data_IF_625468715777
#
_entry.id   IF_625468715777
#
_cell.length_a   1.000
_cell.length_b   1.000
_cell.length_c   1.000
_cell.angle_alpha   90.00
_cell.angle_beta   90.00
_cell.angle_gamma   90.00
#
_symmetry.space_group_name_H-M   'P 1'
#
loop_
_entity.id
_entity.type
_entity.pdbx_description
1 polymer ?
#
# COMPACT_ATOMS: atom_id res chain seq x y z
N UNK A 1 -23.62 -12.47 4.91
CA UNK A 1 -23.21 -11.37 4.47
C UNK A 1 -22.09 -11.54 4.09
N UNK A 2 -22.31 -11.68 2.23
CA UNK A 2 -20.77 -12.32 1.78
C UNK A 2 -19.88 -11.06 2.02
N UNK A 3 -18.80 -11.08 2.75
CA UNK A 3 -17.41 -10.27 2.69
C UNK A 3 -17.14 -9.98 1.84
N UNK A 4 -16.79 -9.09 1.13
CA UNK A 4 -15.83 -8.90 0.28
C UNK A 4 -14.71 -9.26 0.50
N UNK A 5 -14.40 -10.57 -0.49
CA UNK A 5 -13.44 -11.19 -0.54
C UNK A 5 -12.01 -11.08 -1.76
N UNK A 6 -13.23 -10.58 -2.75
CA UNK A 6 -12.27 -10.18 -4.06
C UNK A 6 -11.26 -8.94 -3.93
N UNK A 7 -10.05 -9.79 -4.27
CA UNK A 7 -8.63 -8.98 -4.20
C UNK A 7 -9.08 -7.49 -5.20
N UNK A 8 -8.81 -6.41 -4.62
CA UNK A 8 -8.63 -5.46 -5.66
C UNK A 8 -7.06 -4.88 -5.97
N UNK A 9 -7.51 -4.25 -7.09
CA UNK A 9 -6.61 -3.57 -8.14
C UNK A 9 -6.80 -2.07 -7.70
N UNK A 10 -5.48 -1.46 -7.52
CA UNK A 10 -5.54 -0.11 -7.03
C UNK A 10 -4.31 0.82 -8.27
N UNK A 11 -4.88 2.08 -8.05
CA UNK A 11 -3.72 3.27 -8.74
C UNK A 11 -3.24 4.06 -7.69
N UNK A 12 -2.04 4.39 -7.75
CA UNK A 12 -1.67 4.81 -5.99
C UNK A 12 -0.61 6.09 -6.51
N UNK A 13 -1.03 7.02 -6.42
CA UNK A 13 0.03 8.48 -6.76
C UNK A 13 0.62 8.64 -5.49
N UNK A 14 1.97 8.85 -5.17
CA UNK A 14 2.59 9.34 -3.85
C UNK A 14 3.33 10.48 -4.46
N UNK A 15 3.94 10.95 -3.39
CA UNK A 15 5.21 11.72 -3.58
C UNK A 15 6.38 11.15 -2.24
N UNK A 16 7.55 11.33 -2.39
CA UNK A 16 8.89 10.94 -1.71
C UNK A 16 9.68 11.91 -1.11
N UNK A 17 10.04 12.03 0.03
CA UNK A 17 10.83 13.39 -0.08
C UNK A 17 12.01 12.06 1.35
N UNK A 18 13.38 12.04 0.67
CA UNK A 18 13.36 12.86 -0.69
C UNK A 18 13.27 12.17 -1.73
N UNK A 19 13.08 12.89 -2.74
CA UNK A 19 12.85 12.34 -4.37
C UNK A 19 13.44 10.66 -4.26
N UNK A 20 13.00 9.67 -4.46
CA UNK A 20 13.80 8.68 -4.76
C UNK A 20 13.44 8.16 -6.52
N UNK A 21 14.82 7.35 -7.08
CA UNK A 21 14.99 6.98 -8.67
C UNK A 21 13.77 5.30 -8.69
N UNK A 22 13.62 5.74 -9.50
CA UNK A 22 12.66 4.37 -10.22
C UNK A 22 13.40 3.08 -9.95
N UNK A 23 14.63 2.70 -10.38
CA UNK A 23 15.46 1.64 -10.04
C UNK A 23 15.33 1.13 -8.53
N UNK A 24 15.16 2.31 -7.62
CA UNK A 24 15.23 1.77 -6.19
C UNK A 24 13.85 1.13 -5.76
N UNK A 25 12.88 1.96 -6.59
CA UNK A 25 11.20 1.46 -6.20
C UNK A 25 11.06 0.18 -6.69
N UNK A 26 11.69 -0.05 -8.14
CA UNK A 26 11.24 -1.30 -8.48
C UNK A 26 12.12 -2.28 -8.01
N UNK A 27 13.21 -2.17 -7.28
CA UNK A 27 13.66 -2.98 -6.38
C UNK A 27 13.55 -3.61 -5.13
N UNK A 28 12.38 -2.39 -4.48
CA UNK A 28 11.28 -2.37 -3.20
C UNK A 28 10.62 -3.60 -3.25
N UNK A 29 9.42 -3.17 -4.55
CA UNK A 29 8.50 -3.85 -4.76
C UNK A 29 8.42 -5.66 -4.47
N UNK A 30 9.32 -5.90 -5.24
CA UNK A 30 9.34 -7.90 -5.42
C UNK A 30 9.51 -7.87 -4.04
N UNK A 31 10.34 -7.30 -2.66
CA UNK A 31 10.69 -7.92 -1.70
C UNK A 31 9.20 -7.54 -1.01
N UNK A 32 8.64 -6.66 -1.25
CA UNK A 32 7.75 -6.04 -0.02
C UNK A 32 6.29 -7.41 -0.73
N UNK A 33 6.17 -7.28 -1.83
CA UNK A 33 5.06 -8.60 -2.15
C UNK A 33 4.62 -9.91 -1.66
N UNK A 34 6.11 -10.57 -1.52
CA UNK A 34 5.84 -12.00 -0.78
C UNK A 34 5.37 -11.33 0.69
N UNK A 35 5.96 -10.40 1.20
CA UNK A 35 5.83 -10.11 3.05
C UNK A 35 4.63 -10.12 3.12
N UNK A 36 4.10 -10.85 4.12
CA UNK A 36 2.98 -10.70 5.23
C UNK A 36 3.42 -9.14 5.81
N UNK A 37 1.98 -8.83 5.68
CA UNK A 37 1.84 -7.63 6.32
C UNK A 37 0.85 -7.23 7.49
N UNK A 38 1.58 -6.79 8.59
CA UNK A 38 0.85 -6.43 9.91
C UNK A 38 0.37 -5.09 9.58
N UNK A 39 -1.04 -4.77 9.69
CA UNK A 39 -1.73 -3.30 9.63
C UNK A 39 -2.47 -3.35 11.16
N UNK A 40 -1.87 -2.42 11.74
CA UNK A 40 -2.92 -2.09 12.82
C UNK A 40 -3.93 -0.99 12.50
N UNK A 41 -5.15 -1.19 13.07
CA UNK A 41 -6.28 0.01 12.46
C UNK A 41 -5.77 1.50 12.21
N UNK A 42 -6.19 1.75 11.40
CA UNK A 42 -5.40 3.09 11.09
C UNK A 42 -5.76 4.29 12.10
N UNK A 43 -4.49 5.10 12.21
CA UNK A 43 -5.50 6.28 13.00
C UNK A 43 -6.25 6.90 12.36
N UNK A 44 -6.78 7.12 11.12
CA UNK A 44 -7.88 7.55 10.53
C UNK A 44 -9.10 7.18 10.91
N UNK A 45 -9.33 5.64 11.24
CA UNK A 45 -10.36 5.54 11.42
C UNK A 45 -10.60 4.68 12.84
N UNK A 46 -9.84 4.95 14.14
CA UNK A 46 -9.57 4.00 14.96
C UNK A 46 -10.70 4.52 15.90
N UNK A 47 -11.58 5.98 15.84
CA UNK A 47 -12.22 6.26 16.68
C UNK A 47 -13.78 5.61 16.07
N UNK A 48 -13.54 4.82 14.76
CA UNK A 48 -14.72 3.85 14.05
C UNK A 48 -14.72 2.88 14.26
N UNK A 49 -13.64 1.91 14.63
CA UNK A 49 -13.08 0.59 14.47
C UNK A 49 -12.61 0.39 15.84
N UNK A 50 -12.57 -1.01 16.44
CA UNK A 50 -11.67 -1.86 17.27
C UNK A 50 -10.09 -1.64 16.96
N UNK A 51 -9.26 -1.11 17.87
CA UNK A 51 -8.31 -0.71 17.26
C UNK A 51 -7.18 -2.12 17.74
N UNK A 52 -7.14 -2.96 16.34
CA UNK A 52 -6.28 -4.04 16.40
C UNK A 52 -5.67 -4.11 14.53
N UNK A 53 -4.51 -5.40 15.24
CA UNK A 53 -3.68 -5.53 13.90
C UNK A 53 -4.14 -6.67 13.28
N UNK A 54 -4.14 -6.64 11.95
CA UNK A 54 -4.89 -7.55 11.43
C UNK A 54 -3.46 -7.70 10.02
N UNK A 55 -3.06 -8.99 10.11
CA UNK A 55 -2.23 -9.84 8.74
C UNK A 55 -3.13 -9.67 7.49
N UNK A 56 -2.56 -8.80 6.33
CA UNK A 56 -2.86 -8.89 4.83
C UNK A 56 -1.70 -8.96 3.82
N UNK A 57 -1.84 -9.14 3.16
CA UNK A 57 -1.37 -9.43 1.79
C UNK A 57 -1.08 -8.60 0.35
N UNK A 58 0.07 -7.65 -0.11
CA UNK A 58 0.21 -7.84 -1.46
C UNK A 58 0.29 -8.60 -2.07
N UNK A 59 -0.37 -8.78 -3.50
CA UNK A 59 -0.71 -10.03 -4.12
C UNK A 59 0.24 -9.38 -5.31
N UNK A 60 0.28 -8.37 -5.78
CA UNK A 60 1.17 -7.48 -7.15
C UNK A 60 1.67 -6.42 -7.06
N UNK A 61 2.12 -6.17 -7.02
CA UNK A 61 2.78 -4.76 -7.11
C UNK A 61 3.83 -4.09 -8.51
N UNK A 62 3.54 -3.18 -9.15
CA UNK A 62 4.09 -2.77 -10.30
C UNK A 62 4.73 -1.18 -10.59
N UNK A 63 5.23 -0.59 -10.63
CA UNK A 63 5.91 0.68 -10.63
C UNK A 63 5.10 1.36 -12.31
N UNK A 64 4.53 2.01 -12.31
CA UNK A 64 3.69 2.39 -13.31
C UNK A 64 4.65 3.89 -14.32
N UNK A 65 4.80 4.74 -13.21
CA UNK A 65 5.59 5.96 -13.70
C UNK A 65 6.54 6.60 -12.62
N UNK A 66 7.24 7.37 -12.65
CA UNK A 66 7.94 8.08 -11.73
C UNK A 66 8.69 9.29 -12.81
N UNK A 67 8.28 10.46 -11.79
CA UNK A 67 8.59 11.73 -12.21
C UNK A 67 8.66 12.73 -10.96
N UNK A 68 10.52 13.43 -11.07
CA UNK A 68 10.54 13.65 -10.04
C UNK A 68 10.64 13.18 -8.55
N UNK A 69 9.66 13.73 -7.84
CA UNK A 69 9.51 13.35 -6.47
C UNK A 69 8.09 12.69 -6.27
N UNK A 70 7.44 12.35 -7.47
CA UNK A 70 5.91 11.69 -7.60
C UNK A 70 5.95 10.37 -8.35
N UNK A 71 5.88 9.30 -7.88
CA UNK A 71 5.45 7.94 -8.23
C UNK A 71 4.25 7.39 -8.23
N UNK A 72 3.82 6.54 -9.58
CA UNK A 72 2.63 5.81 -9.94
C UNK A 72 3.10 4.43 -9.79
N UNK A 73 2.06 3.57 -8.28
CA UNK A 73 2.50 2.35 -8.53
C UNK A 73 0.66 1.92 -8.97
N UNK A 74 0.85 0.92 -9.40
CA UNK A 74 -0.06 0.21 -9.48
C UNK A 74 -0.28 -1.44 -8.53
N UNK A 75 -1.42 -1.47 -7.69
CA UNK A 75 -1.05 -2.65 -6.30
C UNK A 75 -2.73 -3.58 -6.67
N UNK A 76 -2.47 -4.69 -6.16
CA UNK A 76 -3.30 -5.91 -6.22
C UNK A 76 -3.06 -6.43 -4.98
N UNK A 77 -4.33 -6.33 -4.03
CA UNK A 77 -4.09 -6.74 -2.75
C UNK A 77 -5.23 -7.22 -2.14
N UNK A 78 -5.42 -8.03 -1.00
CA UNK A 78 -6.12 -8.74 -0.25
C UNK A 78 -7.47 -7.81 -0.19
N UNK A 79 -8.80 -8.09 0.00
CA UNK A 79 -9.81 -7.22 0.38
C UNK A 79 -9.45 -6.84 2.13
N UNK A 80 -9.30 -5.09 2.09
CA UNK A 80 -9.54 -4.65 3.59
C UNK A 80 -8.30 -4.73 4.13
N UNK A 81 -7.26 -4.68 2.95
CA UNK A 81 -5.72 -4.02 3.03
C UNK A 81 -5.78 -2.71 2.81
N UNK A 82 -5.76 -1.90 3.65
CA UNK A 82 -4.95 -0.48 3.99
C UNK A 82 -3.98 0.00 2.91
N UNK A 83 -4.48 0.40 1.49
CA UNK A 83 -3.29 0.24 0.80
C UNK A 83 -2.45 2.15 1.26
N UNK A 84 -3.16 3.03 1.56
CA UNK A 84 -2.38 4.20 2.23
C UNK A 84 -1.66 3.58 2.96
N UNK A 85 -1.71 2.71 4.26
CA UNK A 85 -1.12 2.55 5.49
C UNK A 85 0.05 2.06 4.53
N UNK A 86 -0.35 1.07 3.83
CA UNK A 86 0.88 0.33 3.64
C UNK A 86 2.01 1.24 2.82
N UNK A 87 1.58 2.12 1.94
CA UNK A 87 2.41 3.12 1.35
C UNK A 87 3.16 3.92 2.53
N UNK A 88 2.41 4.62 2.87
CA UNK A 88 3.17 5.73 4.11
C UNK A 88 3.71 4.99 5.38
N UNK A 89 2.86 4.02 5.80
CA UNK A 89 3.71 3.25 7.07
C UNK A 89 2.78 3.51 8.36
N UNK A 90 1.82 4.81 8.61
CA UNK A 90 0.98 5.13 9.11
C UNK A 90 1.32 5.26 10.76
N UNK A 91 2.87 6.07 10.56
CA UNK A 91 3.54 5.78 11.86
C UNK A 91 3.57 4.81 12.82
N UNK A 92 4.21 3.99 11.59
CA UNK A 92 4.29 2.35 12.22
C UNK A 92 3.45 1.85 12.84
N UNK A 93 1.96 1.53 12.44
CA UNK A 93 0.92 1.16 12.74
C UNK A 93 1.29 0.02 11.37
N UNK A 94 1.82 0.02 10.42
CA UNK A 94 1.84 -0.97 9.28
C UNK A 94 3.15 -1.46 9.37
N UNK A 95 3.50 -2.67 8.79
CA UNK A 95 4.89 -2.86 8.70
C UNK A 95 4.61 -4.05 8.52
N UNK A 96 5.66 -4.81 7.29
CA UNK A 96 6.42 -3.89 6.49
C UNK A 96 6.00 -2.62 5.37
N UNK A 97 6.36 -1.90 5.42
CA UNK A 97 5.60 -0.38 4.70
C UNK A 97 6.46 -0.33 3.17
N UNK A 98 5.98 0.18 2.15
CA UNK A 98 6.60 0.89 1.07
C UNK A 98 7.68 2.49 1.66
N UNK A 99 7.02 2.92 2.23
CA UNK A 99 7.98 4.28 2.94
C UNK A 99 9.39 3.43 4.10
N UNK A 100 9.43 2.46 4.79
CA UNK A 100 10.07 1.96 5.76
C UNK A 100 10.91 1.49 4.53
N UNK A 101 10.81 0.56 3.64
CA UNK A 101 11.41 -0.56 2.40
C UNK A 101 12.42 0.69 1.72
N UNK A 102 11.89 2.35 1.65
CA UNK A 102 12.47 3.06 0.78
C UNK A 102 13.94 3.85 1.86
N UNK A 103 13.39 3.71 3.02
CA UNK A 103 14.03 4.57 4.06
C UNK A 103 13.76 5.78 3.52
N UNK A 104 12.41 6.38 3.50
CA UNK A 104 12.32 8.00 2.97
C UNK A 104 10.27 8.04 3.22
N UNK A 105 10.19 9.31 3.78
CA UNK A 105 8.95 9.21 3.90
C UNK A 105 8.23 9.35 2.49
N UNK A 106 6.95 8.64 2.63
CA UNK A 106 5.65 8.55 1.52
C UNK A 106 4.55 9.43 1.82
N UNK A 107 4.03 9.90 0.78
CA UNK A 107 3.12 10.90 1.20
C UNK A 107 1.84 10.47 -0.02
N UNK A 108 0.48 9.48 0.59
CA UNK A 108 -0.33 9.69 -0.51
C UNK A 108 -1.01 10.78 -1.25
N UNK A 109 -1.00 10.97 -2.57
CA UNK A 109 -1.68 11.52 -2.92
C UNK A 109 -2.84 11.85 -3.55
N UNK A 110 -2.92 10.34 -4.73
CA UNK A 110 -4.16 9.71 -4.81
C UNK A 110 -4.69 8.54 -4.87
N UNK A 111 -5.63 8.20 -4.91
CA UNK A 111 -6.15 6.48 -4.54
C UNK A 111 -7.12 6.42 -5.44
N UNK A 112 -6.94 5.37 -6.63
CA UNK A 112 -8.09 5.24 -7.12
C UNK A 112 -8.48 3.47 -7.17
N UNK A 113 -9.83 3.08 -7.28
CA UNK A 113 -9.84 1.23 -7.31
C UNK A 113 -9.97 1.39 -8.79
N UNK A 114 -8.92 0.54 -9.39
CA UNK A 114 -8.73 -0.03 -10.69
C UNK A 114 -10.34 -0.87 -10.91
N UNK A 115 -9.74 -2.20 -10.24
CA UNK A 115 -10.72 -3.31 -10.73
C UNK A 115 -11.07 -3.72 -8.98
N UNK A 116 -12.00 -4.66 -9.18
CA UNK A 116 -12.57 -5.94 -7.87
C UNK A 116 -12.78 -7.14 -8.62
N UNK A 117 -11.83 -7.69 -8.40
CA UNK A 117 -11.02 -9.41 -8.38
C UNK A 117 -12.63 -10.12 -8.41
N UNK A 118 -13.70 -10.12 -8.68
CA UNK A 118 -14.85 -11.59 -8.08
C UNK A 118 -14.39 -12.56 -8.42
N UNK A 119 -14.40 -13.62 -7.60
CA UNK A 119 -13.79 -15.05 -7.88
C UNK A 119 -15.61 -15.34 -8.20
N UNK A 120 -16.02 -14.87 -9.12
CA UNK A 120 -17.16 -15.66 -9.55
C UNK A 120 -17.04 -16.87 -10.81
#
# INVERSE_FOLDING_TARGET
>A
MKEDRAAKTYRVLFRTVPPVEEAKLKGALPVLVPEPIAQQTPERVVHRRADTTRHRRILAAEVVRVDGDRAEIRVTAEAGTYIKEWVHGDRGRTSPSLAERLGVACEVIELDVLDVLDDR
#
